data_IF_497061170915
#
_entry.id   IF_497061170915
#
_cell.length_a   1.000
_cell.length_b   1.000
_cell.length_c   1.000
_cell.angle_alpha   90.00
_cell.angle_beta   90.00
_cell.angle_gamma   90.00
#
_symmetry.space_group_name_H-M   'P 1'
#
loop_
_entity.id
_entity.type
_entity.pdbx_description
1 polymer ?
#
# COMPACT_ATOMS: atom_id res chain seq x y z
N UNK A 1 16.10 8.15 2.49
CA UNK A 1 15.84 6.82 1.76
C UNK A 1 15.10 7.26 0.55
N UNK A 2 14.77 7.09 -0.94
CA UNK A 2 13.55 7.28 -1.56
C UNK A 2 12.68 5.90 -1.71
N UNK A 3 11.16 6.51 -1.79
CA UNK A 3 10.96 4.99 -2.35
C UNK A 3 10.00 5.68 -3.68
N UNK A 4 10.29 4.44 -4.23
CA UNK A 4 9.80 4.24 -5.70
C UNK A 4 8.35 3.36 -5.70
N UNK A 5 7.16 3.43 -5.71
CA UNK A 5 5.24 2.47 -5.62
C UNK A 5 5.59 2.68 -7.23
N UNK A 6 4.51 1.35 -7.18
CA UNK A 6 4.25 0.44 -8.36
C UNK A 6 2.87 0.26 -8.05
N UNK A 7 1.90 1.17 -8.74
CA UNK A 7 0.48 0.73 -8.36
C UNK A 7 -0.19 0.70 -9.43
N UNK A 8 -1.12 -0.04 -9.20
CA UNK A 8 -2.80 0.11 -10.57
C UNK A 8 -3.65 1.01 -10.47
N UNK A 9 -3.98 1.61 -9.19
CA UNK A 9 -5.23 2.68 -9.30
C UNK A 9 -5.37 4.17 -9.67
N UNK A 10 -6.13 4.85 -10.17
CA UNK A 10 -5.86 6.21 -10.12
C UNK A 10 -6.28 7.09 -9.18
N UNK A 11 -6.32 6.61 -7.62
CA UNK A 11 -6.80 6.28 -6.63
C UNK A 11 -5.37 6.45 -5.83
N UNK A 12 -4.94 5.47 -6.03
CA UNK A 12 -3.92 4.99 -5.29
C UNK A 12 -2.58 6.19 -5.52
N UNK A 13 -2.60 6.63 -6.81
CA UNK A 13 -1.45 7.22 -7.16
C UNK A 13 -1.51 8.50 -5.78
N UNK A 14 -2.51 9.48 -5.82
CA UNK A 14 -2.49 10.27 -4.75
C UNK A 14 -2.21 10.01 -3.09
N UNK A 15 -3.34 8.63 -3.30
CA UNK A 15 -3.29 7.95 -1.54
C UNK A 15 -1.93 7.14 -0.77
N UNK A 16 -1.66 6.25 -1.82
CA UNK A 16 -0.41 5.78 -1.38
C UNK A 16 0.75 6.36 -0.67
N UNK A 17 1.00 7.57 -1.76
CA UNK A 17 2.15 8.72 -0.91
C UNK A 17 1.89 9.08 0.47
N UNK A 18 0.51 9.63 0.51
CA UNK A 18 -0.02 10.05 1.56
C UNK A 18 0.01 9.24 3.14
N UNK A 19 -0.21 7.62 2.61
CA UNK A 19 0.39 6.44 3.02
C UNK A 19 1.52 6.41 4.38
N UNK A 20 2.51 6.42 3.03
CA UNK A 20 3.59 5.85 3.35
C UNK A 20 4.06 7.25 4.33
N UNK A 21 3.99 8.15 3.93
CA UNK A 21 4.55 9.38 4.47
C UNK A 21 3.82 9.26 5.39
N UNK A 22 3.14 9.14 6.17
CA UNK A 22 2.07 8.34 7.94
C UNK A 22 2.97 7.18 8.23
N UNK A 23 3.14 6.26 7.53
CA UNK A 23 3.61 5.02 7.83
C UNK A 23 5.44 4.89 8.32
N UNK A 24 6.18 6.16 7.28
CA UNK A 24 7.40 5.96 7.77
C UNK A 24 7.41 7.11 9.04
N UNK A 25 6.46 8.14 9.41
CA UNK A 25 6.60 8.77 10.54
C UNK A 25 5.96 7.96 11.64
N UNK A 26 5.42 6.74 11.57
CA UNK A 26 4.74 6.03 12.64
C UNK A 26 5.74 4.91 12.85
N UNK A 27 6.48 4.51 11.56
CA UNK A 27 7.60 3.10 12.36
C UNK A 27 8.86 3.81 12.37
N UNK A 28 9.02 4.66 11.42
CA UNK A 28 11.01 4.94 11.23
C UNK A 28 11.30 6.16 11.65
N UNK A 29 10.40 7.30 12.93
CA UNK A 29 10.51 8.19 12.72
C UNK A 29 11.92 9.25 12.69
N UNK A 30 12.76 8.52 12.93
CA UNK A 30 14.35 9.09 12.47
C UNK A 30 14.84 8.73 11.15
N UNK A 31 13.94 8.23 10.24
CA UNK A 31 14.67 8.38 8.87
C UNK A 31 14.03 9.09 7.75
N UNK A 32 14.65 10.06 7.29
CA UNK A 32 13.96 10.90 6.03
C UNK A 32 13.69 10.32 4.72
N UNK A 33 12.28 9.85 5.05
CA UNK A 33 11.59 9.68 3.45
C UNK A 33 11.61 10.06 2.49
N UNK A 34 11.49 10.47 1.40
CA UNK A 34 11.13 10.80 -0.20
C UNK A 34 10.30 9.90 -0.77
N UNK A 35 9.36 9.92 -0.89
CA UNK A 35 8.25 9.28 -1.47
C UNK A 35 8.01 9.78 -3.21
N UNK A 36 8.57 9.10 -3.93
CA UNK A 36 8.58 9.26 -5.38
C UNK A 36 7.15 9.47 -5.91
N UNK A 37 6.84 10.11 -7.10
CA UNK A 37 5.54 10.01 -7.84
C UNK A 37 5.21 8.66 -7.79
N UNK A 38 4.46 7.94 -7.90
CA UNK A 38 3.65 6.50 -7.84
C UNK A 38 4.05 6.40 -9.50
N UNK A 39 4.31 4.84 -10.08
CA UNK A 39 3.96 4.59 -11.09
C UNK A 39 2.62 3.75 -11.27
N UNK A 40 1.81 4.36 -12.22
CA UNK A 40 0.74 3.52 -12.55
C UNK A 40 0.70 2.55 -13.62
N UNK A 41 0.60 1.00 -13.28
CA UNK A 41 0.16 0.07 -14.07
C UNK A 41 -1.09 -0.41 -14.68
N UNK A 42 -1.11 -0.86 -15.23
CA UNK A 42 -2.27 -2.01 -15.81
C UNK A 42 -2.14 -3.20 -15.24
N UNK A 43 -2.61 -3.57 -14.27
CA UNK A 43 -1.79 -4.59 -13.74
C UNK A 43 -1.96 -6.21 -14.59
N UNK A 44 -2.45 -6.73 -15.06
CA UNK A 44 -3.06 -7.62 -16.44
C UNK A 44 -2.01 -7.34 -17.05
N UNK A 45 -1.98 -6.13 -18.03
CA UNK A 45 -0.73 -5.95 -18.59
C UNK A 45 0.81 -6.30 -18.36
N UNK A 46 0.91 -5.71 -16.49
CA UNK A 46 2.27 -5.82 -16.06
C UNK A 46 2.29 -6.87 -15.27
N UNK A 47 1.66 -8.01 -15.00
CA UNK A 47 2.18 -9.02 -14.74
C UNK A 47 2.30 -10.17 -16.15
N UNK A 48 1.29 -10.33 -17.10
CA UNK A 48 1.32 -10.82 -18.00
C UNK A 48 2.30 -10.47 -19.24
N UNK A 49 3.13 -9.24 -19.42
CA UNK A 49 4.08 -9.40 -20.08
C UNK A 49 5.31 -8.60 -19.26
N UNK A 50 6.44 -9.76 -20.16
CA UNK A 50 7.56 -9.65 -19.34
C UNK A 50 8.56 -8.05 -19.65
N UNK A 51 7.73 -7.75 -20.74
CA UNK A 51 8.61 -6.54 -21.15
C UNK A 51 7.97 -5.71 -20.63
N UNK A 52 6.96 -5.34 -20.18
CA UNK A 52 5.77 -4.30 -18.78
C UNK A 52 6.66 -4.53 -17.73
N UNK A 53 6.60 -5.21 -17.20
CA UNK A 53 6.80 -6.56 -16.09
C UNK A 53 8.86 -5.47 -16.01
N UNK A 54 9.84 -5.97 -17.00
CA UNK A 54 10.84 -5.44 -16.72
C UNK A 54 10.88 -4.18 -16.69
N UNK A 55 9.88 -3.23 -17.44
CA UNK A 55 10.21 -1.84 -17.70
C UNK A 55 10.15 -1.12 -17.06
N UNK A 56 8.69 -1.73 -15.85
CA UNK A 56 8.43 -0.36 -14.92
C UNK A 56 9.34 -0.73 -13.79
N UNK A 57 9.82 -2.42 -13.81
CA UNK A 57 10.43 -2.09 -12.22
C UNK A 57 11.77 -2.21 -12.44
N UNK A 58 12.85 -1.44 -14.02
CA UNK A 58 13.92 -1.31 -13.81
C UNK A 58 13.24 0.73 -13.98
N UNK A 59 11.97 0.67 -14.09
CA UNK A 59 11.97 2.65 -14.07
C UNK A 59 12.14 3.20 -12.34
N UNK A 60 10.97 2.06 -11.65
CA UNK A 60 10.97 1.90 -10.04
C UNK A 60 12.52 2.14 -9.85
N UNK A 61 13.32 1.19 -9.68
CA UNK A 61 14.40 1.21 -9.27
C UNK A 61 15.50 2.12 -9.52
N UNK A 62 15.55 2.73 -10.98
CA UNK A 62 16.05 4.21 -11.34
C UNK A 62 15.45 5.07 -10.31
N UNK A 63 14.33 5.42 -9.91
CA UNK A 63 13.61 6.13 -8.85
C UNK A 63 13.72 6.00 -7.88
N UNK A 64 13.96 5.02 -6.94
CA UNK A 64 14.41 4.84 -6.04
C UNK A 64 15.90 5.10 -5.91
N UNK A 65 16.95 4.83 -6.93
CA UNK A 65 18.28 4.75 -6.34
C UNK A 65 18.75 3.55 -5.71
N UNK A 66 20.05 3.60 -5.57
CA UNK A 66 20.97 2.22 -4.90
C UNK A 66 20.76 2.08 -3.62
N UNK A 67 20.71 3.64 -2.58
CA UNK A 67 19.61 3.21 -1.12
C UNK A 67 18.66 3.58 -0.85
N UNK A 68 17.73 3.23 -2.24
CA UNK A 68 16.26 3.62 -2.13
C UNK A 68 15.26 2.22 -1.95
N UNK A 69 14.20 2.31 -2.00
CA UNK A 69 13.46 1.10 -1.73
C UNK A 69 12.14 1.01 -2.82
N UNK A 70 11.72 0.30 -3.55
CA UNK A 70 11.05 -0.45 -4.43
C UNK A 70 9.54 -1.12 -3.79
N UNK A 71 8.57 -0.47 -3.74
CA UNK A 71 7.38 -1.41 -3.49
C UNK A 71 6.46 -1.42 -4.60
N UNK A 72 6.02 -2.50 -4.78
CA UNK A 72 5.31 -3.19 -5.97
C UNK A 72 3.85 -3.14 -4.98
N UNK A 73 2.58 -2.37 -4.74
CA UNK A 73 1.27 -2.50 -3.75
C UNK A 73 0.43 -2.58 -5.31
N UNK A 74 -0.74 -3.78 -5.17
CA UNK A 74 -1.43 -3.84 -6.18
C UNK A 74 -2.60 -4.59 -5.28
N UNK A 75 -3.78 -4.76 -6.21
CA UNK A 75 -5.01 -5.59 -5.37
C UNK A 75 -4.80 -6.59 -5.19
N UNK A 76 -5.19 -7.86 -4.48
CA UNK A 76 -5.33 -8.99 -5.17
C UNK A 76 -6.30 -9.78 -5.55
N UNK A 77 -7.73 -8.72 -5.73
CA UNK A 77 -8.83 -8.97 -6.03
C UNK A 77 -9.40 -10.37 -5.36
N UNK A 78 -9.24 -11.74 -6.10
CA UNK A 78 -10.36 -13.02 -5.72
C UNK A 78 -8.70 -14.03 -5.78
N UNK A 79 -7.43 -13.39 -5.96
CA UNK A 79 -6.39 -14.26 -5.79
C UNK A 79 -5.84 -14.39 -4.27
N UNK A 80 -5.48 -15.26 -3.67
CA UNK A 80 -4.76 -15.48 -2.49
C UNK A 80 -3.10 -14.68 -2.11
N UNK A 81 -3.54 -13.93 -1.59
CA UNK A 81 -2.23 -12.52 -1.73
C UNK A 81 -0.77 -13.21 -1.35
N UNK A 82 -1.10 -13.90 -0.67
CA UNK A 82 0.51 -14.94 -0.29
C UNK A 82 0.68 -15.60 -1.34
N UNK A 83 0.62 -16.55 -1.90
CA UNK A 83 0.72 -17.20 -3.17
C UNK A 83 0.98 -16.22 -4.81
N UNK A 84 0.20 -15.55 -4.59
CA UNK A 84 0.49 -14.62 -5.97
C UNK A 84 1.76 -13.45 -5.28
N UNK A 85 1.80 -13.07 -4.24
CA UNK A 85 2.45 -11.88 -3.56
C UNK A 85 4.39 -12.85 -3.70
N UNK A 86 4.12 -14.00 -3.65
CA UNK A 86 5.52 -14.88 -3.40
C UNK A 86 5.78 -14.80 -5.25
N UNK A 87 4.96 -15.05 -5.97
CA UNK A 87 5.32 -15.64 -7.47
C UNK A 87 5.73 -14.31 -7.79
N UNK A 88 5.12 -13.01 -7.66
CA UNK A 88 5.44 -11.74 -8.14
C UNK A 88 7.09 -11.18 -7.60
N UNK A 89 6.95 -11.70 -6.59
CA UNK A 89 8.57 -11.67 -5.46
C UNK A 89 9.69 -11.93 -6.31
N UNK A 90 9.50 -13.42 -6.64
CA UNK A 90 10.56 -14.32 -7.51
C UNK A 90 10.62 -13.87 -8.62
N UNK A 91 9.66 -13.46 -9.35
CA UNK A 91 9.97 -12.55 -10.86
C UNK A 91 10.65 -10.99 -10.33
N UNK A 92 10.43 -10.43 -9.19
CA UNK A 92 11.03 -8.96 -9.08
C UNK A 92 12.59 -9.23 -8.68
N UNK A 93 13.04 -10.17 -7.81
CA UNK A 93 14.18 -10.66 -7.61
C UNK A 93 15.01 -11.09 -8.95
N UNK A 94 14.54 -11.40 -10.04
CA UNK A 94 15.15 -12.20 -11.42
C UNK A 94 15.65 -10.58 -12.09
N UNK A 95 14.73 -9.49 -12.31
CA UNK A 95 14.91 -8.42 -12.52
C UNK A 95 15.62 -7.19 -12.14
N UNK A 96 15.92 -7.05 -10.56
CA UNK A 96 16.40 -5.65 -9.24
C UNK A 96 17.07 -6.74 -8.57
N UNK A 97 17.83 -7.84 -8.62
CA UNK A 97 18.07 -8.31 -7.50
C UNK A 97 19.23 -7.44 -6.84
N UNK A 98 19.68 -6.46 -6.92
CA UNK A 98 20.53 -5.51 -6.05
C UNK A 98 19.80 -4.42 -5.59
N UNK A 99 18.44 -4.34 -5.61
CA UNK A 99 17.65 -3.84 -5.48
C UNK A 99 16.51 -3.98 -4.08
N UNK A 100 16.77 -3.26 -2.29
CA UNK A 100 15.59 -3.48 -1.80
C UNK A 100 14.00 -3.17 -2.27
N UNK A 101 13.59 -4.40 -2.44
CA UNK A 101 12.04 -4.25 -2.71
C UNK A 101 11.27 -5.26 -1.66
N UNK A 102 9.49 -4.48 -1.72
CA UNK A 102 8.41 -5.67 -1.14
C UNK A 102 7.66 -5.67 -2.13
N UNK A 103 6.88 -6.73 -2.43
CA UNK A 103 5.99 -6.97 -2.93
C UNK A 103 4.36 -7.37 -2.04
N UNK A 104 3.35 -6.82 -2.44
CA UNK A 104 2.24 -6.45 -1.14
C UNK A 104 1.29 -6.42 -2.10
N UNK A 105 0.13 -7.52 -1.84
CA UNK A 105 -1.27 -7.69 -1.88
C UNK A 105 -2.41 -6.93 -1.61
N UNK A 106 -2.67 -6.00 -1.46
CA UNK A 106 -3.56 -5.70 -0.65
C UNK A 106 -4.89 -6.81 -1.00
N UNK A 107 -5.60 -7.36 -0.10
CA UNK A 107 -6.19 -8.51 0.11
C UNK A 107 -8.05 -8.00 -0.36
N UNK A 108 -8.48 -8.57 -0.74
CA UNK A 108 -9.10 -7.62 -2.35
C UNK A 108 -8.91 -7.13 -2.52
N UNK A 109 -9.00 -5.02 -1.90
CA UNK A 109 -8.86 -4.17 -3.02
C UNK A 109 -8.09 -3.18 -1.70
N UNK A 110 -7.13 -2.26 -1.86
CA UNK A 110 -6.58 -1.42 -1.26
C UNK A 110 -8.13 -0.48 -0.16
N UNK A 111 -8.64 -0.57 -0.57
CA UNK A 111 -9.77 0.17 0.16
C UNK A 111 -9.94 -0.74 1.33
N UNK A 112 -9.87 -1.88 1.28
CA UNK A 112 -10.07 -3.29 2.95
C UNK A 112 -8.87 -2.32 3.44
N UNK A 113 -8.18 -1.65 3.19
CA UNK A 113 -7.56 -0.94 4.68
C UNK A 113 -8.38 -0.01 5.31
N UNK A 114 -9.13 0.72 4.39
CA UNK A 114 -9.98 1.98 4.81
C UNK A 114 -11.20 1.03 5.73
N UNK A 115 -11.65 -0.13 5.64
CA UNK A 115 -12.19 -0.85 6.40
C UNK A 115 -12.06 -1.58 7.51
N UNK A 116 -10.53 -1.47 7.59
CA UNK A 116 -10.04 -1.69 8.93
C UNK A 116 -9.99 -0.71 9.63
N UNK A 117 -9.62 0.37 9.50
CA UNK A 117 -9.74 1.57 9.97
C UNK A 117 -10.74 2.51 10.06
N UNK A 118 -12.06 1.87 9.78
CA UNK A 118 -13.81 2.65 9.48
C UNK A 118 -14.02 3.29 10.88
N UNK A 119 -13.88 2.96 11.69
CA UNK A 119 -14.00 4.06 13.16
C UNK A 119 -13.08 5.59 12.66
N UNK A 120 -11.83 5.46 13.23
CA UNK A 120 -11.26 6.85 12.73
C UNK A 120 -11.81 7.98 11.37
N UNK A 121 -12.44 7.26 10.33
CA UNK A 121 -12.96 7.83 9.42
C UNK A 121 -13.99 8.32 9.83
N UNK A 122 -14.95 8.26 10.82
CA UNK A 122 -16.36 8.66 11.25
C UNK A 122 -16.12 10.47 11.01
N UNK A 123 -16.88 10.51 10.13
CA UNK A 123 -17.15 11.99 9.79
C UNK A 123 -16.42 12.68 8.62
N UNK A 124 -15.24 12.12 8.41
CA UNK A 124 -14.19 12.13 7.73
C UNK A 124 -14.76 12.04 6.19
N UNK A 125 -15.09 13.55 5.76
CA UNK A 125 -16.00 13.46 4.22
C UNK A 125 -17.02 13.33 4.30
N UNK A 126 -17.80 12.90 5.28
CA UNK A 126 -19.61 12.80 5.39
C UNK A 126 -19.39 11.02 5.59
N UNK A 127 -17.96 10.19 5.73
CA UNK A 127 -17.90 8.49 6.05
C UNK A 127 -18.87 8.31 7.30
N UNK A 128 -19.55 7.76 7.16
CA UNK A 128 -20.31 7.42 8.34
C UNK A 128 -20.62 5.68 8.41
N UNK A 129 -20.19 4.71 9.43
CA UNK A 129 -20.37 3.45 9.64
C UNK A 129 -20.59 3.08 11.13
N UNK A 130 -21.33 2.17 10.72
CA UNK A 130 -22.41 1.38 11.96
C UNK A 130 -21.22 0.39 12.81
N UNK A 131 -21.84 0.29 14.29
CA UNK A 131 -21.34 -0.72 15.22
C UNK A 131 -21.35 -2.26 14.90
N UNK A 132 -21.93 -2.68 13.61
CA UNK A 132 -22.20 -3.48 12.92
C UNK A 132 -20.98 -3.64 11.83
N UNK A 133 -20.73 -2.46 11.07
CA UNK A 133 -19.50 -2.12 10.56
C UNK A 133 -18.36 -2.54 11.11
N UNK A 134 -18.15 -1.96 11.78
CA UNK A 134 -16.63 -2.43 12.95
C UNK A 134 -16.15 -4.05 13.52
N UNK A 135 -17.67 -4.90 13.29
CA UNK A 135 -17.03 -5.87 13.95
C UNK A 135 -17.00 -6.89 12.83
N UNK A 136 -16.97 -6.89 11.27
CA UNK A 136 -16.68 -7.45 10.55
C UNK A 136 -15.30 -7.57 10.13
N UNK A 137 -14.85 -8.63 9.24
CA UNK A 137 -13.76 -8.94 9.13
C UNK A 137 -13.28 -7.91 7.67
N UNK A 138 -12.28 -6.77 7.59
CA UNK A 138 -11.92 -5.81 6.85
C UNK A 138 -11.61 -6.43 5.14
N UNK A 139 -11.02 -7.58 5.34
CA UNK A 139 -10.35 -8.16 4.11
C UNK A 139 -11.58 -9.09 3.87
N UNK A 140 -12.93 -9.14 4.40
CA UNK A 140 -13.95 -10.24 3.97
C UNK A 140 -14.76 -9.59 2.82
N UNK A 141 -15.09 -8.74 2.48
CA UNK A 141 -16.18 -7.80 1.48
C UNK A 141 -15.03 -8.34 -0.02
N UNK A 142 -15.95 -9.03 -0.69
CA UNK A 142 -15.59 -9.35 -2.06
C UNK A 142 -15.40 -7.82 -2.88
N UNK A 143 -16.42 -6.53 -2.62
CA UNK A 143 -15.88 -5.29 -3.34
C UNK A 143 -15.61 -4.67 -2.03
N UNK A 144 -14.57 -4.14 -1.49
CA UNK A 144 -14.34 -3.17 -0.73
C UNK A 144 -14.15 -1.51 -0.73
N UNK A 145 -14.08 -1.23 -2.35
CA UNK A 145 -14.82 0.14 -2.64
C UNK A 145 -16.00 0.32 -2.88
N UNK A 146 -17.07 -0.77 -3.34
CA UNK A 146 -18.39 -0.37 -2.96
C UNK A 146 -18.81 -0.71 -1.52
N UNK A 147 -18.27 -1.03 -0.45
CA UNK A 147 -18.57 -0.90 0.98
C UNK A 147 -17.67 0.41 1.38
N UNK A 148 -16.94 0.99 1.00
CA UNK A 148 -16.44 2.06 1.07
C UNK A 148 -17.45 3.51 0.79
N UNK A 149 -17.92 3.01 -0.74
CA UNK A 149 -18.70 4.06 -1.15
C UNK A 149 -19.89 4.12 -0.68
N UNK A 150 -20.97 3.25 -0.47
CA UNK A 150 -21.56 2.80 0.85
C UNK A 150 -21.97 4.12 2.06
N UNK A 151 -20.19 3.34 2.62
CA UNK A 151 -20.33 4.11 3.90
C UNK A 151 -20.04 6.28 3.69
N UNK A 152 -19.86 6.13 2.27
CA UNK A 152 -19.99 8.33 1.69
C UNK A 152 -21.02 8.23 1.38
N UNK A 153 -22.16 7.60 1.21
CA UNK A 153 -23.55 7.84 0.38
C UNK A 153 -24.35 8.82 0.40
N UNK A 154 -24.03 10.01 1.34
CA UNK A 154 -24.64 11.10 1.47
C UNK A 154 -23.74 12.06 0.25
N UNK A 155 -22.78 11.32 -0.73
CA UNK A 155 -21.96 11.92 -1.67
C UNK A 155 -21.15 10.42 -2.49
N UNK A 156 -21.38 10.93 -3.78
CA UNK A 156 -20.48 9.58 -4.57
C UNK A 156 -18.64 9.47 -3.83
N UNK A 157 -18.78 8.31 -4.32
CA UNK A 157 -17.01 7.93 -4.03
C UNK A 157 -16.70 8.10 -5.49
N UNK A 158 -15.18 9.33 -4.96
CA UNK A 158 -14.21 9.55 -5.64
C UNK A 158 -13.09 9.18 -5.66
N UNK A 159 -12.68 8.34 -6.26
CA UNK A 159 -10.95 7.54 -5.79
C UNK A 159 -10.04 8.51 -5.31
N UNK A 160 -9.89 9.22 -6.67
CA UNK A 160 -8.76 10.26 -6.77
C UNK A 160 -8.94 11.33 -5.77
N UNK A 161 -9.71 11.78 -5.28
CA UNK A 161 -9.96 12.60 -4.07
C UNK A 161 -10.14 11.74 -3.16
N UNK A 162 -11.13 11.43 -2.62
CA UNK A 162 -11.48 10.13 -1.50
C UNK A 162 -9.91 9.16 -0.36
N UNK A 163 -9.41 8.66 -1.67
CA UNK A 163 -8.49 7.58 -1.45
C UNK A 163 -7.24 8.50 -0.72
N UNK A 164 -6.68 9.94 -1.15
CA UNK A 164 -6.41 10.35 -0.27
C UNK A 164 -6.32 10.90 1.14
N UNK A 165 -7.46 11.61 1.08
CA UNK A 165 -8.44 12.25 2.40
C UNK A 165 -8.66 10.65 3.49
N UNK A 166 -8.69 9.87 2.52
CA UNK A 166 -9.14 8.38 3.98
C UNK A 166 -7.60 8.18 5.09
N UNK A 167 -6.77 7.78 3.30
CA UNK A 167 -5.30 7.72 3.84
C UNK A 167 -4.75 9.00 5.06
N UNK A 168 -5.01 10.07 4.20
CA UNK A 168 -4.82 11.28 5.75
C UNK A 168 -4.77 11.01 6.80
N UNK A 169 -6.32 10.34 7.29
CA UNK A 169 -7.16 10.21 8.22
C UNK A 169 -6.99 9.14 8.77
N UNK A 170 -6.94 7.98 8.34
CA UNK A 170 -7.03 6.71 9.13
C UNK A 170 -6.41 5.65 10.17
N UNK A 171 -6.53 5.43 11.31
CA UNK A 171 -5.55 5.33 11.99
C UNK A 171 -4.89 4.19 12.17
N UNK A 172 -3.51 4.12 11.56
CA UNK A 172 -2.66 3.13 11.00
C UNK A 172 -2.54 1.80 11.61
N UNK A 173 -2.38 1.90 13.27
CA UNK A 173 -2.19 0.78 14.31
C UNK A 173 -3.57 0.28 14.23
N UNK A 174 -4.70 0.53 14.31
CA UNK A 174 -6.06 -0.55 13.70
C UNK A 174 -6.21 -0.59 12.69
N UNK A 175 -5.71 -0.15 11.53
CA UNK A 175 -5.11 -1.23 10.27
C UNK A 175 -3.83 -2.26 10.50
N UNK A 176 -3.15 -1.73 10.76
CA UNK A 176 -2.19 -3.16 11.12
C UNK A 176 -2.70 -4.18 12.17
N UNK A 177 -3.30 -3.88 13.38
CA UNK A 177 -4.22 -5.02 14.04
C UNK A 177 -5.19 -5.40 13.29
N UNK A 178 -6.12 -5.18 12.22
CA UNK A 178 -6.73 -5.35 11.17
C UNK A 178 -7.13 -6.32 10.23
N UNK A 179 -5.62 -5.73 9.53
CA UNK A 179 -5.46 -6.20 8.15
C UNK A 179 -4.29 -6.61 8.20
N UNK A 180 -4.48 -8.08 7.35
CA UNK A 180 -3.14 -9.36 7.11
C UNK A 180 -2.10 -8.43 6.12
N UNK A 181 -3.07 -7.90 4.98
CA UNK A 181 -2.62 -7.13 4.06
C UNK A 181 -1.10 -5.97 4.65
N UNK A 182 -2.01 -5.33 5.11
CA UNK A 182 -1.10 -4.25 5.92
C UNK A 182 -0.14 -4.32 6.45
N UNK A 183 -0.14 -5.31 7.69
CA UNK A 183 0.97 -5.74 8.07
C UNK A 183 1.84 -6.58 7.89
N UNK A 184 1.54 -6.93 6.72
CA UNK A 184 2.54 -7.39 5.78
C UNK A 184 3.17 -5.94 5.17
N UNK A 185 2.46 -4.91 4.85
CA UNK A 185 3.53 -3.63 4.32
C UNK A 185 4.41 -3.04 5.64
N UNK A 186 3.63 -2.83 6.69
CA UNK A 186 4.80 -2.45 7.88
C UNK A 186 6.11 -4.08 8.39
N UNK A 187 5.46 -5.25 8.28
CA UNK A 187 6.79 -5.93 8.25
C UNK A 187 7.72 -5.70 7.17
N UNK A 188 7.46 -5.30 5.88
CA UNK A 188 8.83 -5.88 4.91
C UNK A 188 9.45 -3.82 4.58
N UNK A 189 8.34 -3.30 4.98
CA UNK A 189 8.70 -1.67 5.59
C UNK A 189 9.89 -1.72 7.01
N UNK A 190 9.57 -2.15 7.71
CA UNK A 190 10.44 -1.95 8.58
C UNK A 190 11.75 -2.74 8.79
N UNK A 191 11.99 -4.14 7.67
CA UNK A 191 13.12 -5.03 7.67
C UNK A 191 13.92 -4.20 5.90
N UNK A 192 13.09 -3.23 5.60
CA UNK A 192 14.03 -2.08 4.21
C UNK A 192 14.77 -0.94 5.32
N UNK A 193 14.21 -0.54 6.28
CA UNK A 193 14.92 0.68 7.01
C UNK A 193 15.79 -0.43 7.38
N UNK A 194 17.03 -0.22 7.51
CA UNK A 194 18.18 -1.18 8.55
C UNK A 194 18.05 -0.40 9.31
N UNK A 195 18.31 -1.03 10.45
CA UNK A 195 19.02 -0.57 11.79
C UNK A 195 19.74 0.39 11.96
N UNK A 196 19.65 1.31 12.24
CA UNK A 196 20.57 2.71 12.74
C UNK A 196 21.67 2.40 13.93
N UNK A 197 21.27 1.18 14.33
CA UNK A 197 21.52 0.80 15.96
C UNK A 197 22.97 -0.07 15.49
N UNK A 198 23.76 0.10 14.79
CA UNK A 198 25.06 -0.36 14.95
C UNK A 198 26.37 0.41 14.09
N UNK A 199 26.54 1.22 15.26
CA UNK A 199 28.07 2.63 14.89
C UNK A 199 27.87 3.08 15.92
N UNK A 200 27.56 2.91 17.05
CA UNK A 200 28.46 3.87 18.25
C UNK A 200 29.01 2.61 19.13
N UNK A 201 30.42 2.10 18.91
CA UNK A 201 31.27 1.61 19.95
C UNK A 201 32.58 1.10 19.17
N UNK A 202 33.46 1.89 19.55
CA UNK A 202 34.39 2.16 19.08
C UNK A 202 35.22 2.89 20.69
#
# INVERSE_FOLDING_TARGET
>A
MRVACIVEGDGEVPAVPVLLRRLASWISPEIQVAIQPPIRVYKDRFLNRDEEFRRHLLLAASKAGDGGFVLVLLDADDDCPAEQGELIRERVQQVIPHRRYSVVLANREFEAWFIAGAESLKGSRGFNCSDADLLIDPEGPRNAKKWVGERLAARAYHETTDQPALAAMVDLETVHRRSRSFRKLCSDWRGAVPDLAQGESQ
#
